data_IF_561238311331
#
_entry.id   IF_561238311331
#
_cell.length_a   1.000
_cell.length_b   1.000
_cell.length_c   1.000
_cell.angle_alpha   90.00
_cell.angle_beta   90.00
_cell.angle_gamma   90.00
#
_symmetry.space_group_name_H-M   'P 1'
#
loop_
_entity.id
_entity.type
_entity.pdbx_description
1 polymer ?
#
# COMPACT_ATOMS: atom_id res chain seq x y z
N UNK A 1 -20.64 -2.59 42.59
CA UNK A 1 -20.13 -1.08 41.69
C UNK A 1 -18.79 -2.22 41.23
N UNK A 2 -17.67 -2.38 42.10
CA UNK A 2 -16.23 -2.40 41.43
C UNK A 2 -16.19 -3.48 40.55
N UNK A 3 -16.69 -4.33 40.23
CA UNK A 3 -16.71 -5.14 38.67
C UNK A 3 -17.22 -3.89 37.83
N UNK A 4 -17.86 -3.31 37.92
CA UNK A 4 -17.73 -2.53 36.41
C UNK A 4 -16.91 -0.94 36.50
N UNK A 5 -16.67 -0.70 37.91
CA UNK A 5 -15.11 0.11 37.82
C UNK A 5 -13.88 -0.82 37.39
N UNK A 6 -13.83 -1.79 37.16
CA UNK A 6 -12.77 -2.99 36.64
C UNK A 6 -13.23 -3.27 35.60
N UNK A 7 -14.76 -3.36 34.87
CA UNK A 7 -14.65 -3.64 33.65
C UNK A 7 -14.42 -2.37 32.63
N UNK A 8 -14.95 -1.20 33.52
CA UNK A 8 -14.72 -0.14 32.30
C UNK A 8 -12.86 0.29 32.30
N UNK A 9 -12.52 0.35 33.27
CA UNK A 9 -11.08 0.72 33.08
C UNK A 9 -10.02 -0.27 32.34
N UNK A 10 -10.38 -1.45 32.36
CA UNK A 10 -10.07 -2.46 31.50
C UNK A 10 -10.12 -2.23 29.85
N UNK A 11 -11.78 -1.80 29.85
CA UNK A 11 -11.78 -1.50 28.36
C UNK A 11 -11.32 0.08 28.20
N UNK A 12 -11.02 0.83 28.78
CA UNK A 12 -10.13 2.00 28.28
C UNK A 12 -9.01 2.18 28.35
N UNK A 13 -7.99 0.89 28.52
CA UNK A 13 -6.84 0.90 28.60
C UNK A 13 -6.39 0.08 27.43
N UNK A 14 -7.61 -0.83 27.22
CA UNK A 14 -7.59 -1.77 25.50
C UNK A 14 -7.56 -0.51 24.47
N UNK A 15 -8.65 0.53 24.89
CA UNK A 15 -9.01 1.59 24.24
C UNK A 15 -8.16 2.28 23.79
N UNK A 16 -7.15 2.82 25.00
CA UNK A 16 -5.52 3.49 24.68
C UNK A 16 -4.66 2.81 23.69
N UNK A 17 -4.46 1.84 24.36
CA UNK A 17 -3.54 0.50 23.71
C UNK A 17 -3.72 0.41 22.03
N UNK A 18 -4.94 0.84 21.42
CA UNK A 18 -5.34 -0.15 20.37
C UNK A 18 -5.29 1.12 19.18
N UNK A 19 -5.41 2.73 19.89
CA UNK A 19 -5.63 3.70 19.41
C UNK A 19 -4.68 3.74 18.61
N UNK A 20 -3.20 3.71 18.64
CA UNK A 20 -2.39 4.37 17.51
C UNK A 20 -2.20 2.58 16.59
N UNK A 21 -2.90 1.50 16.74
CA UNK A 21 -2.88 0.59 15.75
C UNK A 21 -4.30 0.81 14.88
N UNK A 22 -5.24 1.55 15.11
CA UNK A 22 -6.48 2.04 14.17
C UNK A 22 -5.58 3.17 13.54
N UNK A 23 -4.78 4.15 13.72
CA UNK A 23 -4.25 4.68 12.78
C UNK A 23 -3.28 3.89 11.85
N UNK A 24 -2.45 3.02 12.02
CA UNK A 24 -1.58 1.94 11.72
C UNK A 24 -2.29 1.50 10.29
N UNK A 25 -3.74 0.97 10.61
CA UNK A 25 -4.19 -0.06 9.59
C UNK A 25 -4.84 0.43 8.34
N UNK A 26 -4.77 2.29 8.49
CA UNK A 26 -4.89 2.83 7.21
C UNK A 26 -3.49 3.12 6.24
N UNK A 27 -2.72 1.93 6.14
CA UNK A 27 -1.84 2.25 5.14
C UNK A 27 -1.56 0.70 4.49
N UNK A 28 -2.57 0.08 4.19
CA UNK A 28 -2.51 -0.91 2.88
C UNK A 28 -2.76 0.15 1.66
N UNK A 29 -1.44 0.61 1.51
CA UNK A 29 -1.36 1.26 0.13
C UNK A 29 -1.37 -0.19 -0.01
N UNK A 30 -3.17 -0.34 -1.21
CA UNK A 30 -3.19 -0.22 -2.29
C UNK A 30 -2.08 0.49 -3.10
N UNK A 31 -0.97 -0.47 -3.65
CA UNK A 31 0.01 1.03 -4.84
C UNK A 31 -0.80 1.50 -5.11
N UNK A 32 -0.83 2.70 -5.19
CA UNK A 32 -1.43 3.85 -5.42
C UNK A 32 -0.57 2.99 -6.85
N UNK A 33 -1.22 2.95 -7.74
CA UNK A 33 -0.83 2.35 -9.28
C UNK A 33 -1.24 4.28 -9.91
N UNK A 34 0.64 5.21 -8.86
CA UNK A 34 1.11 5.70 -10.14
C UNK A 34 1.58 4.80 -11.30
N UNK A 35 0.41 4.66 -12.15
CA UNK A 35 0.98 4.74 -13.52
C UNK A 35 2.60 5.36 -13.47
N UNK A 36 3.55 4.84 -13.54
CA UNK A 36 4.88 5.61 -13.51
C UNK A 36 4.89 5.90 -15.24
N UNK A 37 4.52 7.18 -15.65
CA UNK A 37 4.10 7.43 -16.70
C UNK A 37 5.44 6.80 -17.79
N UNK A 38 6.42 6.12 -17.14
CA UNK A 38 7.50 5.35 -17.74
C UNK A 38 7.37 3.65 -17.46
N UNK A 39 7.00 3.06 -17.90
CA UNK A 39 7.30 1.58 -17.26
C UNK A 39 8.68 1.11 -17.58
N UNK A 40 9.70 0.75 -17.15
CA UNK A 40 10.92 0.39 -17.22
C UNK A 40 10.99 -0.83 -18.41
N UNK A 41 9.12 -1.81 -18.28
CA UNK A 41 9.46 -2.59 -19.33
C UNK A 41 9.26 -1.91 -20.89
N UNK A 42 8.73 -1.03 -20.97
CA UNK A 42 8.32 -0.70 -21.97
C UNK A 42 9.22 0.27 -23.14
N UNK A 43 10.65 0.66 -22.26
CA UNK A 43 12.05 1.28 -22.36
C UNK A 43 12.93 0.22 -22.88
N UNK A 44 12.44 -1.19 -22.42
CA UNK A 44 13.03 -2.16 -22.65
C UNK A 44 12.98 -2.97 -23.64
N UNK A 45 11.79 -2.92 -24.15
CA UNK A 45 11.13 -3.65 -25.31
C UNK A 45 11.27 -2.48 -26.39
N UNK A 46 10.61 -1.65 -26.16
CA UNK A 46 11.50 -0.02 -27.30
C UNK A 46 13.18 -0.19 -27.31
N UNK A 47 14.03 -0.75 -26.86
CA UNK A 47 15.36 -0.69 -27.13
C UNK A 47 15.71 -2.09 -27.38
N UNK A 48 14.82 -3.23 -27.62
CA UNK A 48 14.95 -4.83 -28.51
C UNK A 48 14.36 -4.36 -29.42
N UNK A 49 13.36 -3.85 -29.72
CA UNK A 49 12.93 -3.56 -30.98
C UNK A 49 13.81 -2.97 -31.81
N UNK A 50 14.24 -2.03 -31.44
CA UNK A 50 15.19 -0.83 -32.33
C UNK A 50 16.44 -1.66 -32.82
N UNK A 51 16.69 -2.36 -31.73
CA UNK A 51 17.98 -3.50 -31.68
C UNK A 51 18.02 -4.32 -33.15
N UNK A 52 16.21 -5.10 -32.63
CA UNK A 52 16.06 -5.98 -34.07
C UNK A 52 15.56 -5.34 -35.29
N UNK A 53 15.19 -4.20 -35.20
CA UNK A 53 14.74 -3.69 -36.80
C UNK A 53 13.20 -3.42 -36.60
N UNK A 54 12.74 -3.75 -35.42
CA UNK A 54 11.05 -3.55 -35.51
C UNK A 54 10.69 -2.18 -35.11
N UNK A 55 9.56 -2.13 -35.41
CA UNK A 55 8.86 -0.66 -34.73
C UNK A 55 8.35 -0.56 -33.25
N UNK A 56 8.63 0.54 -33.24
CA UNK A 56 8.49 0.61 -31.65
C UNK A 56 7.78 0.18 -31.09
N UNK A 57 6.27 -0.11 -31.68
CA UNK A 57 4.99 -0.65 -31.25
C UNK A 57 4.99 -2.02 -31.56
N UNK A 58 5.66 -3.08 -31.55
CA UNK A 58 5.83 -4.47 -32.11
C UNK A 58 5.44 -5.13 -30.58
N UNK A 59 4.63 -5.65 -30.42
CA UNK A 59 4.01 -6.50 -29.27
C UNK A 59 4.74 -8.28 -29.55
#
# INVERSE_FOLDING_TARGET
MDLFIICFSLAMIIYVLTLPFIGKRRKKEEPTRVYSEHFPWEENQVAYNRMHGLPDDAI
#
